data_IF_815609266375
#
_entry.id   IF_815609266375
#
_cell.length_a   1.000
_cell.length_b   1.000
_cell.length_c   1.000
_cell.angle_alpha   90.00
_cell.angle_beta   90.00
_cell.angle_gamma   90.00
#
_symmetry.space_group_name_H-M   'P 1'
#
loop_
_entity.id
_entity.type
_entity.pdbx_description
1 polymer ?
#
# COMPACT_ATOMS: atom_id res chain seq x y z
N UNK A 1 32.49 -6.33 14.98
CA UNK A 1 30.62 -5.68 14.15
C UNK A 1 30.22 -6.83 13.65
N UNK A 2 28.70 -7.41 14.40
CA UNK A 2 28.02 -8.28 13.37
C UNK A 2 26.73 -7.67 12.72
N UNK A 3 27.00 -7.86 11.33
CA UNK A 3 26.04 -7.80 10.41
C UNK A 3 24.99 -8.19 10.91
N UNK A 4 23.62 -6.84 10.65
CA UNK A 4 22.26 -7.40 10.86
C UNK A 4 22.00 -9.02 10.61
N UNK A 5 21.44 -9.62 10.56
CA UNK A 5 20.42 -10.74 9.80
C UNK A 5 19.70 -10.10 9.07
N UNK A 6 19.51 -10.66 8.25
CA UNK A 6 18.48 -10.39 6.98
C UNK A 6 17.17 -10.94 7.57
N UNK A 7 16.00 -10.40 7.68
CA UNK A 7 14.70 -11.10 8.02
C UNK A 7 14.14 -11.68 6.85
N UNK A 8 13.59 -12.64 6.86
CA UNK A 8 12.20 -13.33 5.76
C UNK A 8 11.47 -12.61 5.42
N UNK A 9 10.89 -11.40 6.30
CA UNK A 9 9.84 -10.68 6.04
C UNK A 9 10.22 -9.22 6.61
N UNK A 10 9.43 -8.43 5.59
CA UNK A 10 9.82 -6.92 6.79
C UNK A 10 8.35 -6.87 6.50
N UNK A 11 7.57 -5.78 7.34
CA UNK A 11 6.08 -5.25 7.44
C UNK A 11 6.42 -3.99 8.23
N UNK A 12 5.27 -2.99 7.96
CA UNK A 12 5.31 -1.45 8.06
C UNK A 12 3.31 -1.58 8.26
N UNK A 13 3.16 -0.61 9.23
CA UNK A 13 2.06 -0.43 9.03
C UNK A 13 2.05 1.41 8.91
N UNK A 14 1.08 1.74 8.10
CA UNK A 14 1.05 3.72 7.65
C UNK A 14 -0.39 3.90 8.29
N UNK A 15 -0.64 4.72 8.87
CA UNK A 15 -2.11 5.28 9.91
C UNK A 15 -2.71 6.29 8.74
N UNK A 16 -3.59 6.54 8.74
CA UNK A 16 -4.40 7.64 8.19
C UNK A 16 -5.25 6.80 6.99
N UNK A 17 -5.65 8.18 6.10
CA UNK A 17 -7.07 7.59 4.88
C UNK A 17 -5.91 7.01 4.01
N UNK A 18 -6.07 5.74 3.56
CA UNK A 18 -5.17 5.69 2.43
C UNK A 18 -5.28 6.13 0.76
N UNK A 19 -4.27 6.26 0.00
CA UNK A 19 -4.84 7.39 -1.18
C UNK A 19 -3.66 6.81 -2.22
N UNK A 20 -4.66 6.88 -3.17
CA UNK A 20 -4.14 5.71 -4.63
C UNK A 20 -3.01 6.75 -5.43
N UNK A 21 -1.93 6.43 -6.17
CA UNK A 21 -1.13 7.41 -6.49
C UNK A 21 -1.83 7.90 -7.98
N UNK A 22 -2.51 8.65 -8.12
CA UNK A 22 -3.19 9.55 -9.10
C UNK A 22 -2.98 9.52 -10.73
N UNK A 23 -3.42 9.07 -11.84
CA UNK A 23 -2.76 9.28 -12.96
C UNK A 23 -3.67 10.25 -13.25
N UNK A 24 -3.18 11.22 -14.41
CA UNK A 24 -3.61 12.39 -15.04
C UNK A 24 -4.70 11.74 -16.10
N UNK A 25 -6.05 12.15 -16.09
CA UNK A 25 -6.76 12.03 -17.04
C UNK A 25 -7.02 13.35 -17.87
N UNK A 26 -6.99 13.16 -18.80
CA UNK A 26 -7.63 14.41 -19.58
C UNK A 26 -8.72 14.34 -20.30
N UNK A 27 -9.75 15.11 -19.74
CA UNK A 27 -11.05 15.45 -20.47
C UNK A 27 -11.13 16.47 -21.28
N UNK A 28 -11.65 16.21 -22.83
CA UNK A 28 -12.08 17.45 -23.45
C UNK A 28 -13.38 17.93 -23.14
N UNK A 29 -14.01 17.53 -22.03
CA UNK A 29 -15.69 17.89 -21.91
C UNK A 29 -15.59 19.24 -20.98
N UNK A 30 -16.22 20.17 -21.54
CA UNK A 30 -16.45 21.16 -20.73
C UNK A 30 -16.73 21.01 -19.27
N UNK A 31 -16.65 21.60 -18.51
CA UNK A 31 -16.69 21.83 -16.90
C UNK A 31 -16.35 20.01 -16.26
N UNK A 32 -15.46 19.75 -17.02
CA UNK A 32 -14.31 18.41 -16.12
C UNK A 32 -13.56 18.74 -15.13
N UNK A 33 -13.70 18.67 -14.26
CA UNK A 33 -12.81 19.15 -12.73
C UNK A 33 -12.32 17.43 -12.84
N UNK A 34 -10.65 17.54 -12.66
CA UNK A 34 -9.97 16.22 -12.32
C UNK A 34 -9.84 16.35 -10.74
N UNK A 35 -10.41 14.97 -10.56
CA UNK A 35 -10.44 15.28 -8.80
C UNK A 35 -8.91 14.38 -8.36
N UNK A 36 -8.25 14.77 -9.21
CA UNK A 36 -6.47 14.25 -8.93
C UNK A 36 -5.67 15.27 -8.42
N UNK A 37 -5.02 14.94 -6.76
CA UNK A 37 -4.51 15.87 -6.34
C UNK A 37 -2.72 15.55 -6.49
N UNK A 38 -2.04 15.67 -7.53
CA UNK A 38 -0.51 15.48 -7.34
C UNK A 38 0.17 15.76 -6.18
N UNK A 39 -0.34 16.56 -5.08
CA UNK A 39 0.94 16.71 -4.11
C UNK A 39 0.30 15.62 -3.15
N UNK A 40 -1.02 15.48 -2.73
CA UNK A 40 -1.37 14.48 -2.07
C UNK A 40 -0.79 13.29 -1.57
N UNK A 41 -0.58 12.69 -3.55
CA UNK A 41 -0.57 11.25 -3.81
C UNK A 41 1.49 11.17 -3.64
N UNK A 42 2.03 12.23 -4.38
CA UNK A 42 3.60 12.60 -3.96
C UNK A 42 3.97 12.43 -1.99
N UNK A 43 2.83 13.45 -1.43
CA UNK A 43 3.45 13.41 -0.17
C UNK A 43 3.30 11.50 0.35
N UNK A 44 1.94 11.16 0.15
CA UNK A 44 1.59 9.73 0.76
C UNK A 44 2.86 8.81 0.25
N UNK A 45 3.30 8.97 -0.69
CA UNK A 45 4.54 7.94 -1.14
C UNK A 45 5.45 8.65 -0.92
N UNK A 46 6.06 9.84 0.19
CA UNK A 46 7.07 9.63 0.92
C UNK A 46 6.72 9.35 2.20
N UNK A 47 5.94 9.61 2.75
CA UNK A 47 5.47 8.66 4.03
C UNK A 47 5.90 7.12 4.19
N UNK A 48 4.97 6.49 2.84
CA UNK A 48 5.77 5.09 2.86
C UNK A 48 6.91 4.63 2.58
N UNK A 49 7.52 6.00 1.67
CA UNK A 49 9.05 5.53 1.83
C UNK A 49 9.81 5.35 3.11
N UNK A 50 8.94 6.32 3.84
CA UNK A 50 9.74 6.71 5.35
C UNK A 50 9.77 5.69 6.00
N UNK A 51 8.26 4.96 6.06
CA UNK A 51 8.00 3.79 6.88
C UNK A 51 8.89 2.96 5.87
N UNK A 52 8.70 2.50 5.31
CA UNK A 52 9.76 1.57 4.71
C UNK A 52 11.33 1.43 4.86
N UNK A 53 12.10 2.56 4.80
CA UNK A 53 13.01 2.73 5.40
C UNK A 53 13.38 2.42 7.12
N UNK A 54 12.31 2.77 7.68
CA UNK A 54 12.36 2.32 9.14
C UNK A 54 12.45 1.02 9.30
N UNK A 55 11.52 0.13 8.56
CA UNK A 55 11.20 -0.76 8.96
C UNK A 55 11.54 -1.90 7.99
N UNK A 56 12.17 -1.89 6.72
CA UNK A 56 12.75 -2.56 6.17
C UNK A 56 14.20 -3.11 6.36
N UNK A 57 14.94 -3.55 5.17
CA UNK A 57 16.40 -3.83 5.19
C UNK A 57 17.25 -3.26 5.60
N UNK A 58 18.49 -3.36 5.69
CA UNK A 58 19.39 -1.88 5.57
C UNK A 58 19.98 -1.82 4.13
N UNK A 59 20.26 -2.40 3.58
CA UNK A 59 20.52 -2.70 1.60
C UNK A 59 19.11 -3.54 1.25
N UNK A 60 18.65 -2.50 0.24
CA UNK A 60 17.58 -3.48 -0.73
C UNK A 60 17.94 -4.72 -1.21
N UNK A 61 16.83 -5.89 -0.86
CA UNK A 61 16.83 -6.96 -1.08
C UNK A 61 16.86 -7.41 -2.76
N UNK A 62 17.72 -8.14 -3.13
CA UNK A 62 18.12 -8.90 -4.17
C UNK A 62 17.32 -10.03 -4.60
N UNK A 63 16.53 -10.53 -3.67
CA UNK A 63 15.77 -11.80 -3.82
C UNK A 63 14.81 -11.53 -4.25
N UNK A 64 14.04 -12.72 -5.28
CA UNK A 64 12.91 -12.84 -5.57
C UNK A 64 11.65 -12.50 -4.09
N UNK A 65 10.47 -11.84 -4.32
CA UNK A 65 9.62 -10.88 -3.38
C UNK A 65 8.20 -11.58 -3.24
N UNK A 66 7.72 -11.57 -2.29
CA UNK A 66 5.87 -12.05 -2.45
C UNK A 66 5.60 -10.59 -1.43
N UNK A 67 5.00 -9.65 -1.89
CA UNK A 67 4.20 -8.34 -1.42
C UNK A 67 2.63 -8.70 -1.06
N UNK A 68 2.51 -8.41 -0.20
CA UNK A 68 1.06 -8.12 0.53
C UNK A 68 0.68 -6.68 1.44
N UNK A 69 -0.82 -6.61 0.71
CA UNK A 69 -0.90 -5.20 1.22
C UNK A 69 -2.24 -4.91 1.71
N UNK A 70 -2.75 -4.34 2.93
CA UNK A 70 -4.11 -4.25 3.21
C UNK A 70 -4.78 -3.38 3.41
N UNK A 71 -6.02 -2.74 2.56
CA UNK A 71 -6.26 -1.19 2.36
C UNK A 71 -7.54 -1.49 3.33
N UNK A 72 -7.28 -0.45 4.89
CA UNK A 72 -8.43 0.12 5.64
C UNK A 72 -8.89 0.96 4.88
N UNK A 73 -10.09 1.33 4.89
CA UNK A 73 -10.80 2.76 4.59
C UNK A 73 -12.16 2.82 6.08
N UNK A 74 -12.15 4.28 5.83
CA UNK A 74 -13.22 4.68 6.88
C UNK A 74 -14.44 4.53 6.90
N UNK A 75 -14.81 4.22 7.87
CA UNK A 75 -16.40 3.30 7.85
C UNK A 75 -16.61 4.72 7.67
N UNK A 76 -17.62 4.69 6.63
CA UNK A 76 -18.77 6.43 6.27
C UNK A 76 -19.56 6.32 7.77
N UNK A 77 -20.10 7.37 8.02
CA UNK A 77 -20.74 7.77 9.21
C UNK A 77 -22.09 7.86 8.52
N UNK A 78 -22.07 7.83 7.97
CA UNK A 78 -23.55 7.75 7.21
C UNK A 78 -24.27 6.03 7.67
N UNK A 79 -23.79 5.21 7.67
CA UNK A 79 -23.67 3.71 7.97
C UNK A 79 -24.91 3.66 9.30
N UNK A 80 -25.61 2.96 8.88
CA UNK A 80 -27.02 2.76 9.91
C UNK A 80 -25.60 1.63 10.99
N UNK A 81 -26.64 1.31 12.22
CA UNK A 81 -25.59 0.59 13.22
C UNK A 81 -25.36 -1.03 12.53
N UNK A 82 -26.43 -1.44 11.96
CA UNK A 82 -26.27 -2.40 11.53
C UNK A 82 -25.18 -2.62 10.03
N UNK A 83 -25.18 -1.82 9.30
CA UNK A 83 -24.01 -1.69 7.94
C UNK A 83 -23.07 -0.97 9.13
N UNK A 84 -22.87 -0.50 9.91
CA UNK A 84 -21.66 -0.44 10.74
C UNK A 84 -20.80 -1.48 11.20
N UNK A 85 -21.88 -2.46 11.99
CA UNK A 85 -21.24 -3.65 12.66
C UNK A 85 -20.41 -4.77 11.62
N UNK A 86 -21.26 -4.62 10.33
CA UNK A 86 -21.05 -5.72 9.34
C UNK A 86 -19.62 -4.74 8.37
N UNK A 87 -19.45 -3.87 8.31
CA UNK A 87 -18.12 -2.87 7.88
C UNK A 87 -17.45 -3.24 9.03
N UNK A 88 -17.48 -3.36 10.69
CA UNK A 88 -16.12 -3.75 11.51
C UNK A 88 -15.56 -5.14 11.17
N UNK A 89 -17.06 -6.11 11.23
CA UNK A 89 -16.47 -7.71 10.94
C UNK A 89 -15.90 -8.13 9.98
N UNK A 90 -15.45 -7.35 9.22
CA UNK A 90 -15.48 -7.81 7.44
C UNK A 90 -16.48 -8.27 6.38
N UNK A 91 -17.73 -8.30 7.12
CA UNK A 91 -18.62 -9.01 6.12
C UNK A 91 -18.92 -7.77 5.33
N UNK A 92 -19.19 -6.63 5.32
CA UNK A 92 -19.40 -5.59 4.37
C UNK A 92 -18.20 -5.01 4.37
N UNK A 93 -17.54 -4.73 2.29
CA UNK A 93 -16.22 -4.37 2.25
C UNK A 93 -16.40 -3.05 1.29
N UNK A 94 -15.49 -2.44 1.49
CA UNK A 94 -15.72 -1.08 0.47
C UNK A 94 -15.86 -1.34 -1.16
N UNK A 95 -16.10 -1.10 -1.92
CA UNK A 95 -16.20 -1.09 -3.56
C UNK A 95 -16.19 0.16 -4.42
N UNK A 96 -16.05 1.04 -3.25
CA UNK A 96 -15.83 2.96 -3.74
C UNK A 96 -14.03 2.94 -3.61
N UNK A 97 -13.60 4.07 -4.44
CA UNK A 97 -12.23 4.35 -4.58
C UNK A 97 -11.71 4.77 -3.06
N UNK A 98 -10.37 4.10 -3.31
CA UNK A 98 -9.60 4.50 -4.13
C UNK A 98 -9.52 3.07 -4.59
N UNK A 99 -9.36 2.50 -5.60
CA UNK A 99 -8.88 1.25 -6.24
C UNK A 99 -7.81 0.31 -6.09
N UNK A 100 -7.36 -1.14 -5.42
CA UNK A 100 -6.75 -1.87 -5.21
C UNK A 100 -5.67 -1.23 -6.10
N UNK A 101 -5.49 -1.01 -7.21
CA UNK A 101 -4.10 -1.31 -8.22
C UNK A 101 -3.76 -0.07 -7.70
N UNK A 102 -4.53 1.12 -8.29
CA UNK A 102 -3.77 2.52 -8.06
C UNK A 102 -3.05 2.49 -6.91
N UNK A 103 -3.44 2.24 -5.37
CA UNK A 103 -2.51 1.50 -3.94
C UNK A 103 -1.46 1.45 -4.21
N UNK A 104 -1.45 -0.06 -4.58
CA UNK A 104 -0.36 -0.97 -5.47
C UNK A 104 0.29 -0.56 -5.74
N UNK A 105 0.42 0.66 -6.74
CA UNK A 105 1.04 0.99 -7.38
C UNK A 105 1.87 2.20 -7.03
N UNK A 106 1.82 2.77 -5.93
CA UNK A 106 2.19 4.00 -5.16
C UNK A 106 2.82 3.11 -4.28
N UNK A 107 2.40 2.17 -3.44
CA UNK A 107 3.34 1.47 -2.86
C UNK A 107 4.51 0.93 -3.21
N UNK A 108 4.15 0.02 -4.74
CA UNK A 108 5.63 -0.79 -5.24
C UNK A 108 6.44 0.19 -5.44
N UNK A 109 5.89 1.96 -5.58
CA UNK A 109 6.75 2.54 -6.39
C UNK A 109 7.59 3.51 -5.34
N UNK A 110 6.83 3.38 -4.69
CA UNK A 110 7.72 4.04 -3.05
C UNK A 110 8.74 3.43 -2.02
N UNK A 111 8.41 1.73 -2.46
CA UNK A 111 9.63 1.18 -1.84
C UNK A 111 10.32 0.64 -2.52
N UNK A 112 10.64 0.75 -4.01
CA UNK A 112 11.88 0.92 -5.13
C UNK A 112 12.82 1.47 -4.47
N UNK A 113 14.22 0.59 -4.72
CA UNK A 113 15.65 1.58 -3.95
C UNK A 113 15.72 1.04 -2.43
N UNK A 114 14.41 0.73 -1.56
CA UNK A 114 14.44 0.65 -0.32
C UNK A 114 14.25 -0.90 0.45
N UNK A 115 13.20 -1.77 -0.30
CA UNK A 115 12.93 -3.16 0.49
C UNK A 115 13.39 -3.39 -0.78
N UNK A 116 13.49 -3.36 -1.81
CA UNK A 116 14.00 -4.31 -3.08
C UNK A 116 14.62 -3.67 -4.15
N UNK A 117 15.27 -3.85 -4.73
CA UNK A 117 16.29 -3.09 -5.58
C UNK A 117 15.35 -2.32 -6.77
N UNK A 118 14.53 -3.65 -7.22
CA UNK A 118 13.66 -3.41 -8.63
C UNK A 118 12.19 -3.58 -8.52
N UNK A 119 11.24 -3.16 -8.66
CA UNK A 119 10.11 -3.49 -8.66
C UNK A 119 9.43 -4.94 -9.79
N UNK A 120 10.51 -5.37 -10.46
CA UNK A 120 10.28 -6.70 -11.28
C UNK A 120 10.73 -8.01 -10.22
N UNK A 121 11.15 -7.53 -8.74
CA UNK A 121 11.85 -8.94 -7.96
C UNK A 121 10.10 -9.02 -7.51
N UNK A 122 9.18 -8.35 -7.16
CA UNK A 122 7.83 -9.02 -6.96
C UNK A 122 7.46 -9.79 -8.20
N UNK A 123 7.12 -11.38 -7.67
CA UNK A 123 6.91 -12.35 -8.56
C UNK A 123 5.94 -13.06 -8.21
N UNK A 124 4.84 -12.61 -6.87
CA UNK A 124 4.01 -13.06 -6.18
C UNK A 124 3.14 -12.27 -5.54
N UNK A 125 2.04 -11.90 -5.54
CA UNK A 125 0.81 -11.45 -4.72
C UNK A 125 0.67 -12.41 -3.22
N UNK A 126 0.79 -11.89 -2.28
CA UNK A 126 0.27 -12.64 -1.16
C UNK A 126 -1.46 -12.41 -0.71
N UNK A 127 -1.65 -11.76 -0.16
CA UNK A 127 -3.28 -10.70 0.65
C UNK A 127 -2.76 -9.46 -0.14
N UNK A 128 -4.01 -9.31 -0.52
CA UNK A 128 -4.10 -7.61 -1.75
C UNK A 128 -5.58 -7.93 -1.62
N UNK A 129 -6.49 -6.91 -0.87
CA UNK A 129 -7.52 -6.34 -0.57
C UNK A 129 -7.84 -5.43 0.21
N UNK A 130 -9.32 -4.83 0.25
CA UNK A 130 -9.33 -3.60 0.90
C UNK A 130 -10.80 -3.86 2.06
N UNK A 131 -10.57 -3.32 2.89
CA UNK A 131 -12.10 -3.55 4.34
C UNK A 131 -12.06 -2.40 4.78
N UNK A 132 -13.45 -2.01 5.46
CA UNK A 132 -13.15 -0.97 6.44
C UNK A 132 -12.86 -0.93 7.39
N UNK A 133 -12.24 0.09 8.31
CA UNK A 133 -11.78 0.27 10.10
C UNK A 133 -12.27 1.15 10.19
N UNK A 134 -12.28 1.01 12.05
CA UNK A 134 -12.56 2.64 12.24
C UNK A 134 -10.91 3.27 12.57
N UNK A 135 -10.30 2.61 12.13
CA UNK A 135 -8.96 3.01 12.18
C UNK A 135 -8.02 3.07 10.58
N UNK A 136 -8.51 3.43 9.68
CA UNK A 136 -7.92 3.54 8.55
C UNK A 136 -6.71 3.67 8.69
N UNK A 137 -5.65 2.84 7.54
CA UNK A 137 -4.16 2.72 7.33
C UNK A 137 -4.31 1.83 5.91
N UNK A 138 -2.84 1.36 5.59
CA UNK A 138 -2.45 0.78 5.10
C UNK A 138 -1.35 -0.88 5.81
N UNK A 139 -1.62 -1.41 5.34
CA UNK A 139 -0.84 -2.48 5.92
C UNK A 139 0.16 -3.24 4.86
N UNK A 140 1.49 -3.27 5.12
CA UNK A 140 2.31 -4.13 3.63
C UNK A 140 3.28 -5.05 4.84
N UNK A 141 3.84 -5.89 3.56
CA UNK A 141 4.29 -6.92 4.07
C UNK A 141 5.55 -7.21 3.03
N UNK A 142 6.65 -7.45 2.96
CA UNK A 142 7.59 -8.14 1.81
C UNK A 142 7.99 -9.14 2.13
N UNK A 143 7.84 -10.08 1.77
CA UNK A 143 8.52 -11.62 2.43
C UNK A 143 9.25 -12.13 1.11
N UNK A 144 10.96 -12.61 1.56
CA UNK A 144 11.90 -13.11 0.93
C UNK A 144 11.74 -14.74 0.54
N UNK A 145 11.08 -14.83 -1.05
CA UNK A 145 10.73 -16.13 -1.25
C UNK A 145 11.57 -17.23 -2.03
N UNK A 146 12.88 -16.37 -2.62
CA UNK A 146 13.28 -16.90 -3.58
C UNK A 146 15.11 -16.99 -2.91
N UNK A 147 15.89 -17.50 -3.56
CA UNK A 147 17.26 -17.33 -3.19
C UNK A 147 17.58 -16.20 -4.23
N UNK A 148 19.10 -15.42 -3.42
CA UNK A 148 19.57 -14.67 -4.14
C UNK A 148 20.51 -14.93 -5.15
N UNK A 149 20.09 -15.37 -6.27
CA UNK A 149 21.60 -15.73 -7.50
C UNK A 149 22.73 -15.07 -7.37
N UNK A 150 23.82 -16.08 -6.71
CA UNK A 150 24.89 -15.70 -6.61
C UNK A 150 26.31 -15.77 -7.52
#
# INVERSE_FOLDING_TARGET
MSVPEEKDSYSFILPGIPVAQGRPRFSTAPGFVVAYDPAKSKDYKKCIAYMASLNGPSVPLLEPVRLSLRIFLPIPKSFSKKKHEEAEEGSLRPTKKPDISNVLKGVEDAMKGIMYADDSQIIEYGTIGKWYSAKPRIEVEVERIGKRKG
#
